data_IF_533064816167
#
_entry.id   IF_533064816167
#
_cell.length_a   1.000
_cell.length_b   1.000
_cell.length_c   1.000
_cell.angle_alpha   90.00
_cell.angle_beta   90.00
_cell.angle_gamma   90.00
#
_symmetry.space_group_name_H-M   'P 1'
#
loop_
_entity.id
_entity.type
_entity.pdbx_description
1 polymer ?
#
# COMPACT_ATOMS: atom_id res chain seq x y z
N UNK A 1 26.26 0.15 16.49
CA UNK A 1 26.03 0.06 15.44
C UNK A 1 25.76 1.50 15.41
N UNK A 2 25.64 2.72 14.08
CA UNK A 2 25.65 4.06 13.82
C UNK A 2 23.78 4.03 13.70
N UNK A 3 22.83 5.30 13.45
CA UNK A 3 22.00 5.19 13.83
C UNK A 3 21.23 4.88 12.06
N UNK A 4 20.43 4.35 11.79
CA UNK A 4 19.66 4.63 10.52
C UNK A 4 19.23 5.83 9.84
N UNK A 5 19.78 6.29 8.60
CA UNK A 5 19.68 7.68 8.32
C UNK A 5 17.93 8.04 8.14
N UNK A 6 17.68 8.68 8.60
CA UNK A 6 16.02 9.37 9.11
C UNK A 6 15.31 8.95 7.69
N UNK A 7 15.84 9.31 6.28
CA UNK A 7 15.12 8.87 4.93
C UNK A 7 15.19 7.32 4.99
N UNK A 8 15.88 6.51 4.82
CA UNK A 8 15.96 5.33 5.50
C UNK A 8 15.12 4.66 5.92
N UNK A 9 15.00 5.27 7.09
CA UNK A 9 14.32 4.50 8.42
C UNK A 9 12.50 4.73 7.79
N UNK A 10 12.13 6.02 7.51
CA UNK A 10 11.08 6.12 6.93
C UNK A 10 10.71 5.25 6.15
N UNK A 11 11.20 5.87 5.16
CA UNK A 11 11.24 4.94 3.33
C UNK A 11 10.81 2.93 4.00
N UNK A 12 11.41 2.82 4.34
CA UNK A 12 11.53 1.18 4.72
C UNK A 12 10.03 0.75 5.96
N UNK A 13 9.93 1.62 6.93
CA UNK A 13 8.83 1.45 8.09
C UNK A 13 7.53 1.52 7.26
N UNK A 14 7.46 2.68 6.75
CA UNK A 14 6.14 2.97 5.70
C UNK A 14 5.92 2.13 4.59
N UNK A 15 6.80 1.64 4.13
CA UNK A 15 6.98 0.38 3.22
C UNK A 15 6.04 -1.35 3.60
N UNK A 16 6.68 -1.39 4.85
CA UNK A 16 6.36 -2.41 5.68
C UNK A 16 4.97 -2.27 5.89
N UNK A 17 4.95 -1.12 7.01
CA UNK A 17 3.16 -0.99 6.98
C UNK A 17 2.03 -0.91 5.95
N UNK A 18 2.41 -0.24 5.04
CA UNK A 18 1.94 -0.18 3.69
C UNK A 18 1.39 -1.86 3.23
N UNK A 19 2.35 -2.66 3.28
CA UNK A 19 2.06 -3.94 2.54
C UNK A 19 1.34 -4.63 3.37
N UNK A 20 1.53 -4.63 4.79
CA UNK A 20 1.08 -5.52 6.23
C UNK A 20 -0.41 -5.11 5.79
N UNK A 21 -0.83 -3.67 5.67
CA UNK A 21 -2.21 -3.06 5.68
C UNK A 21 -3.04 -3.41 4.33
N UNK A 22 -2.27 -3.84 3.42
CA UNK A 22 -3.01 -4.26 2.31
C UNK A 22 -3.01 -5.55 2.70
N UNK A 23 -1.81 -6.27 2.81
CA UNK A 23 -2.08 -7.55 3.48
C UNK A 23 -3.75 -7.75 4.00
N UNK A 24 -4.03 -7.41 5.15
CA UNK A 24 -5.19 -7.65 6.17
C UNK A 24 -6.03 -7.03 5.40
N UNK A 25 -6.55 -6.60 4.39
CA UNK A 25 -7.31 -6.20 3.59
C UNK A 25 -7.75 -7.61 3.06
N UNK A 26 -7.21 -8.26 2.42
CA UNK A 26 -7.11 -9.69 1.18
C UNK A 26 -7.30 -10.52 2.23
N UNK A 27 -6.83 -10.66 3.55
CA UNK A 27 -6.69 -11.98 4.22
C UNK A 27 -7.67 -12.11 5.99
N UNK A 28 -8.21 -10.46 5.79
CA UNK A 28 -8.44 -10.78 7.28
C UNK A 28 -9.89 -9.87 6.72
N UNK A 29 -9.86 -8.55 6.13
CA UNK A 29 -11.07 -7.88 6.45
C UNK A 29 -11.85 -8.26 5.10
N UNK A 30 -11.35 -8.59 4.41
CA UNK A 30 -12.10 -8.77 2.89
C UNK A 30 -12.95 -10.44 3.45
N UNK A 31 -12.25 -11.60 3.56
CA UNK A 31 -13.26 -12.71 4.40
C UNK A 31 -14.37 -12.29 5.37
N UNK A 32 -14.00 -11.76 6.20
CA UNK A 32 -14.85 -11.41 7.11
C UNK A 32 -16.30 -10.30 6.86
N UNK A 33 -15.88 -9.51 5.97
CA UNK A 33 -16.87 -8.78 4.79
C UNK A 33 -17.99 -9.61 3.84
N UNK A 34 -17.28 -10.82 3.47
CA UNK A 34 -17.70 -11.62 2.48
C UNK A 34 -19.08 -12.45 3.50
N UNK A 35 -18.55 -12.72 5.05
CA UNK A 35 -18.92 -13.51 5.55
C UNK A 35 -20.32 -12.79 6.47
N UNK A 36 -20.08 -11.57 6.82
CA UNK A 36 -21.07 -10.73 7.13
C UNK A 36 -21.94 -10.38 6.39
N UNK A 37 -22.27 -10.49 4.48
CA UNK A 37 -22.56 -10.19 3.79
C UNK A 37 -22.98 -8.83 3.10
N UNK A 38 -23.67 -8.93 1.92
CA UNK A 38 -23.21 -7.84 0.85
C UNK A 38 -24.01 -6.46 1.18
N UNK A 39 -25.15 -6.25 2.52
CA UNK A 39 -25.33 -5.40 2.91
C UNK A 39 -24.61 -4.49 4.17
N UNK A 40 -24.14 -5.64 4.99
CA UNK A 40 -22.93 -5.25 6.04
C UNK A 40 -21.78 -4.96 5.75
N UNK A 41 -21.36 -5.59 5.02
CA UNK A 41 -19.76 -5.10 3.99
C UNK A 41 -20.02 -3.69 3.44
N UNK A 42 -20.96 -3.49 2.70
CA UNK A 42 -21.34 -2.61 2.34
C UNK A 42 -21.10 -1.02 3.11
N UNK A 43 -22.26 -1.20 3.93
CA UNK A 43 -22.34 -0.36 4.83
C UNK A 43 -21.17 0.05 6.16
N UNK A 44 -19.98 -1.20 6.29
CA UNK A 44 -18.73 -1.09 6.70
C UNK A 44 -17.85 -0.27 5.70
N UNK A 45 -17.88 -0.76 4.64
CA UNK A 45 -16.88 -0.37 3.26
C UNK A 45 -17.01 1.11 3.54
N UNK A 46 -17.97 1.86 3.62
CA UNK A 46 -18.27 3.54 2.92
C UNK A 46 -17.71 4.04 4.15
N UNK A 47 -18.33 3.69 5.77
CA UNK A 47 -17.48 4.11 6.70
C UNK A 47 -16.04 3.83 7.00
N UNK A 48 -15.57 2.86 6.58
CA UNK A 48 -13.91 2.90 6.51
C UNK A 48 -13.29 3.06 5.47
N UNK A 49 -13.56 3.08 4.32
CA UNK A 49 -12.94 3.46 3.07
C UNK A 49 -12.05 4.78 3.15
N UNK A 50 -12.98 5.91 3.54
CA UNK A 50 -12.13 7.25 2.82
C UNK A 50 -11.22 7.68 4.30
N UNK A 51 -10.86 7.16 5.20
CA UNK A 51 -9.99 6.90 6.45
C UNK A 51 -8.81 6.10 6.16
N UNK A 52 -8.79 5.12 5.31
CA UNK A 52 -7.97 4.25 5.06
C UNK A 52 -7.20 4.57 3.75
N UNK A 53 -8.19 5.17 3.13
CA UNK A 53 -8.03 5.83 1.67
C UNK A 53 -6.64 6.92 1.94
N UNK A 54 -6.64 7.67 2.95
CA UNK A 54 -5.95 8.70 3.64
C UNK A 54 -5.11 7.94 3.99
N UNK A 55 -4.98 6.90 5.10
CA UNK A 55 -3.33 6.61 6.03
C UNK A 55 -2.66 6.12 5.29
N UNK A 56 -3.18 4.78 4.19
CA UNK A 56 -2.68 4.29 2.92
C UNK A 56 -2.16 5.21 1.73
N UNK A 57 -2.17 6.64 1.47
CA UNK A 57 -1.27 7.23 0.50
C UNK A 57 -0.49 7.84 1.32
N UNK A 58 -0.59 7.91 2.67
CA UNK A 58 0.44 8.89 3.36
C UNK A 58 1.48 8.02 3.24
N UNK A 59 1.37 6.44 3.60
CA UNK A 59 2.37 5.65 3.72
C UNK A 59 3.08 4.99 2.42
N UNK A 60 1.82 5.24 1.41
CA UNK A 60 2.95 4.91 -0.04
C UNK A 60 3.48 6.08 -0.22
N UNK A 61 3.67 7.58 -0.15
CA UNK A 61 4.08 8.87 -0.16
C UNK A 61 5.46 8.98 0.82
N UNK A 62 5.40 8.63 2.44
CA UNK A 62 6.18 8.71 2.88
C UNK A 62 7.41 7.48 2.78
N UNK A 63 6.84 6.57 2.31
CA UNK A 63 7.79 5.54 1.65
C UNK A 63 8.48 5.93 0.44
N UNK A 64 7.90 5.99 -0.49
CA UNK A 64 8.61 6.62 -1.85
C UNK A 64 9.87 7.72 -1.48
N UNK A 65 9.04 8.92 -0.84
CA UNK A 65 9.83 9.94 -0.83
C UNK A 65 10.76 9.44 0.49
N UNK A 66 10.88 8.91 1.36
CA UNK A 66 12.58 8.46 2.22
C UNK A 66 13.20 7.87 1.17
N UNK A 67 13.02 6.82 0.05
CA UNK A 67 13.91 6.39 -0.42
C UNK A 67 14.44 6.91 -1.85
N UNK A 68 13.80 7.97 -2.65
CA UNK A 68 14.23 8.69 -3.61
C UNK A 68 14.86 9.53 -3.09
N UNK A 69 14.84 10.25 -1.26
CA UNK A 69 15.99 11.11 -0.94
C UNK A 69 17.14 10.37 -0.28
N UNK A 70 17.20 8.94 0.06
CA UNK A 70 17.95 8.60 0.45
C UNK A 70 18.83 7.88 -0.49
N UNK A 71 18.20 8.23 -1.73
CA UNK A 71 18.90 7.32 -3.37
C UNK A 71 19.86 8.70 -3.51
N UNK A 72 19.66 9.93 -3.03
CA UNK A 72 20.67 11.17 -3.13
C UNK A 72 21.37 11.74 -2.02
N UNK A 73 20.94 11.85 -0.69
CA UNK A 73 21.63 11.64 0.61
C UNK A 73 22.54 11.62 1.19
N UNK A 74 22.54 10.33 0.71
CA UNK A 74 23.50 9.54 1.11
C UNK A 74 25.02 9.79 0.71
N UNK A 75 26.09 10.23 0.55
CA UNK A 75 27.68 10.62 0.17
C UNK A 75 28.55 9.22 0.01
N UNK A 76 28.33 8.36 1.29
CA UNK A 76 29.04 7.44 1.34
C UNK A 76 28.45 6.30 0.61
N UNK A 77 27.26 6.27 -0.65
CA UNK A 77 26.68 4.80 -0.69
C UNK A 77 27.03 4.85 -2.42
N UNK A 78 27.27 3.84 -2.06
CA UNK A 78 27.62 2.69 -3.41
C UNK A 78 27.26 3.20 -4.70
N UNK A 79 27.36 3.68 -6.27
CA UNK A 79 26.48 3.68 -7.17
C UNK A 79 25.03 2.27 -6.46
N UNK A 80 25.21 1.30 -6.74
CA UNK A 80 24.58 -0.17 -6.35
C UNK A 80 23.65 0.34 -5.44
N UNK A 81 23.98 1.37 -4.23
CA UNK A 81 23.23 1.31 -3.29
C UNK A 81 21.84 2.29 -3.29
N UNK A 82 22.63 3.52 -4.17
CA UNK A 82 21.86 4.52 -4.55
C UNK A 82 20.82 4.24 -5.48
N UNK A 83 21.24 2.99 -6.45
CA UNK A 83 20.00 2.25 -7.72
C UNK A 83 19.08 1.68 -7.02
N UNK A 84 19.56 0.60 -5.66
CA UNK A 84 18.10 -0.13 -4.90
C UNK A 84 17.70 1.02 -4.50
N UNK A 85 17.63 1.93 -3.68
CA UNK A 85 16.78 3.48 -3.29
C UNK A 85 16.02 3.56 -3.79
N UNK A 86 16.44 4.05 -5.24
CA UNK A 86 15.80 4.81 -6.11
C UNK A 86 14.50 3.35 -6.96
N UNK A 87 15.05 2.26 -7.14
CA UNK A 87 14.33 1.14 -8.05
C UNK A 87 13.14 1.15 -6.98
N UNK A 88 13.48 1.13 -5.52
CA UNK A 88 12.40 0.69 -4.53
C UNK A 88 11.15 1.73 -4.31
N UNK A 89 11.81 3.11 -4.02
CA UNK A 89 11.05 4.01 -4.68
C UNK A 89 9.77 4.49 -5.33
N UNK A 90 10.76 3.95 -6.56
CA UNK A 90 9.88 3.50 -8.03
C UNK A 90 8.69 3.01 -8.10
N UNK A 91 9.26 1.75 -7.43
CA UNK A 91 8.24 0.69 -7.12
C UNK A 91 7.00 1.20 -6.26
N UNK A 92 7.73 2.17 -4.97
CA UNK A 92 6.22 1.95 -4.51
C UNK A 92 5.23 3.46 -5.49
N UNK A 93 6.08 4.08 -5.88
CA UNK A 93 5.19 5.13 -6.56
C UNK A 93 4.21 4.24 -7.91
N UNK A 94 4.60 3.34 -8.50
CA UNK A 94 4.51 2.63 -9.14
C UNK A 94 3.02 2.07 -9.13
N UNK A 95 2.96 1.49 -7.60
CA UNK A 95 1.27 1.18 -6.71
C UNK A 95 0.20 2.30 -7.23
N UNK A 96 0.51 3.81 -7.72
CA UNK A 96 -0.80 4.57 -7.79
C UNK A 96 -1.45 4.26 -9.08
N UNK A 97 -0.83 4.01 -9.86
CA UNK A 97 -1.27 3.61 -10.99
C UNK A 97 -2.65 2.53 -11.42
N UNK A 98 -1.45 1.55 -10.19
CA UNK A 98 -2.60 0.39 -10.38
C UNK A 98 -3.54 0.38 -9.16
N UNK A 99 -3.58 1.40 -8.29
CA UNK A 99 -5.12 1.67 -7.37
C UNK A 99 -5.76 2.66 -7.90
N UNK A 100 -5.21 3.51 -8.69
CA UNK A 100 -6.23 3.98 -9.46
C UNK A 100 -7.03 3.45 -10.43
N UNK A 101 -6.63 2.95 -11.27
CA UNK A 101 -6.82 1.45 -12.20
C UNK A 101 -7.69 0.84 -11.70
N UNK A 102 -7.25 -0.19 -11.17
CA UNK A 102 -7.97 -1.12 -10.91
C UNK A 102 -9.05 -1.44 -9.38
N UNK A 103 -8.01 -0.22 -8.42
CA UNK A 103 -8.72 -0.56 -6.86
C UNK A 103 -10.19 0.42 -6.85
N UNK A 104 -9.33 2.08 -7.31
CA UNK A 104 -10.74 2.58 -7.27
C UNK A 104 -11.94 2.37 -8.01
N UNK A 105 -12.04 2.12 -9.15
CA UNK A 105 -13.63 1.32 -9.62
C UNK A 105 -13.97 0.85 -8.76
N UNK A 106 -13.90 -0.38 -8.19
CA UNK A 106 -14.43 -0.90 -7.11
C UNK A 106 -14.35 -0.01 -6.26
N UNK A 107 -13.95 0.44 -5.09
CA UNK A 107 -13.99 1.48 -4.58
C UNK A 107 -15.44 2.29 -4.66
N UNK A 108 -15.42 3.15 -5.55
CA UNK A 108 -16.57 3.49 -5.92
C UNK A 108 -17.62 3.32 -6.12
N UNK A 109 -17.81 2.10 -6.88
CA UNK A 109 -18.82 0.72 -7.02
C UNK A 109 -19.21 1.01 -5.74
N UNK A 110 -19.11 0.44 -4.58
CA UNK A 110 -19.02 -0.17 -3.40
C UNK A 110 -20.10 0.92 -2.80
N UNK A 111 -19.24 2.24 -2.95
CA UNK A 111 -19.57 3.73 -2.06
C UNK A 111 -20.90 3.70 -2.62
N UNK A 112 -21.11 3.78 -4.22
CA UNK A 112 -22.06 4.19 -5.08
C UNK A 112 -23.13 3.44 -4.25
N UNK A 113 -23.13 2.38 -4.67
CA UNK A 113 -24.18 1.87 -3.87
C UNK A 113 -24.94 1.93 -2.29
N UNK A 114 -23.86 2.08 -1.42
CA UNK A 114 -23.96 2.58 0.04
C UNK A 114 -24.89 4.09 -0.44
N UNK A 115 -24.42 4.67 -0.89
CA UNK A 115 -25.27 5.97 -1.11
C UNK A 115 -26.29 6.17 -1.36
N UNK A 116 -26.58 4.98 -1.91
CA UNK A 116 -28.41 4.65 -2.57
C UNK A 116 -28.88 3.82 -1.36
N UNK A 117 -28.37 3.50 -0.18
CA UNK A 117 -28.66 2.41 0.81
C UNK A 117 -29.01 1.27 0.55
N UNK A 118 -28.29 0.68 -0.95
CA UNK A 118 -28.25 -0.60 -1.34
C UNK A 118 -27.14 -1.03 -1.10
N UNK A 119 -27.14 -2.80 -1.27
CA UNK A 119 -26.25 -3.58 -1.14
C UNK A 119 -25.08 -3.20 -2.53
N UNK A 120 -24.15 -3.59 -2.35
CA UNK A 120 -23.35 -3.42 -3.72
C UNK A 120 -23.30 -5.26 -4.36
N UNK A 121 -23.08 -5.26 -5.60
CA UNK A 121 -23.04 -6.30 -6.41
C UNK A 121 -22.26 -7.45 -5.67
N UNK A 122 -22.25 -8.77 -5.59
CA UNK A 122 -21.55 -9.38 -4.87
C UNK A 122 -20.32 -10.04 -5.63
N UNK A 123 -20.18 -9.71 -6.97
CA UNK A 123 -19.13 -9.87 -7.84
C UNK A 123 -18.29 -8.88 -7.62
N UNK A 124 -18.95 -7.37 -7.15
CA UNK A 124 -17.80 -6.35 -7.02
C UNK A 124 -16.75 -6.31 -5.67
N UNK A 125 -17.53 -7.22 -4.81
CA UNK A 125 -17.44 -7.46 -3.43
C UNK A 125 -16.07 -8.51 -3.34
N UNK A 126 -16.73 -9.37 -4.36
CA UNK A 126 -15.32 -10.81 -4.11
C UNK A 126 -14.18 -10.12 -4.97
N UNK A 127 -14.32 -9.28 -5.88
CA UNK A 127 -13.22 -8.85 -6.56
C UNK A 127 -12.40 -8.00 -5.56
N UNK A 128 -12.87 -7.68 -4.86
CA UNK A 128 -11.97 -6.21 -4.04
C UNK A 128 -10.85 -7.05 -3.39
N UNK A 129 -11.06 -8.28 -2.33
CA UNK A 129 -9.91 -8.30 -1.56
C UNK A 129 -8.61 -8.66 -2.58
N UNK A 130 -8.90 -9.81 -3.85
CA UNK A 130 -7.43 -10.02 -4.04
C UNK A 130 -6.34 -8.78 -4.79
N UNK A 131 -7.28 -7.63 -5.66
CA UNK A 131 -6.89 -6.38 -5.94
C UNK A 131 -5.96 -5.92 -5.10
N UNK A 132 -5.74 -6.45 -3.60
CA UNK A 132 -4.68 -5.88 -3.21
C UNK A 132 -3.57 -6.67 -2.85
N UNK A 133 -3.86 -7.89 -3.49
CA UNK A 133 -2.19 -8.43 -3.39
C UNK A 133 -0.77 -8.04 -3.90
N UNK A 134 -1.39 -7.30 -5.31
CA UNK A 134 -0.29 -6.50 -5.68
C UNK A 134 0.50 -5.54 -5.14
N UNK A 135 -0.88 -4.93 -4.23
CA UNK A 135 0.30 -3.71 -2.99
C UNK A 135 1.08 -4.34 -2.15
N UNK A 136 0.73 -5.68 -2.02
CA UNK A 136 1.51 -6.44 -1.00
C UNK A 136 2.39 -6.82 -1.41
N UNK A 137 2.30 -7.39 -2.19
CA UNK A 137 4.01 -8.07 -2.87
C UNK A 137 4.73 -6.78 -3.32
N UNK A 138 4.25 -5.76 -4.20
CA UNK A 138 5.22 -4.31 -4.37
C UNK A 138 5.77 -3.73 -3.29
N UNK A 139 4.70 -3.83 -1.93
CA UNK A 139 5.40 -2.82 -1.18
C UNK A 139 6.32 -4.04 -0.17
N UNK A 140 6.18 -5.49 0.00
CA UNK A 140 7.03 -6.37 0.38
C UNK A 140 8.58 -6.34 -0.42
N UNK A 141 8.93 -6.22 -1.60
CA UNK A 141 9.63 -6.61 -2.72
C UNK A 141 10.28 -4.86 -2.29
N UNK A 142 9.55 -4.09 -2.32
CA UNK A 142 10.36 -2.39 -2.07
C UNK A 142 11.30 -2.83 -1.08
N UNK A 143 10.28 -3.41 0.20
CA UNK A 143 10.89 -3.41 2.04
C UNK A 143 12.01 -4.33 1.94
N UNK A 144 12.16 -5.40 1.42
CA UNK A 144 13.26 -6.47 0.99
C UNK A 144 14.53 -5.75 0.20
N UNK A 145 14.30 -5.03 -0.94
CA UNK A 145 14.83 -4.17 -1.62
C UNK A 145 15.89 -3.30 -0.25
N UNK A 146 15.42 -2.56 0.07
CA UNK A 146 15.64 -1.45 0.76
C UNK A 146 16.65 -1.75 2.30
N UNK A 147 15.69 -3.22 2.53
CA UNK A 147 16.68 -3.74 3.43
C UNK A 147 18.05 -4.21 3.19
N UNK A 148 18.02 -4.79 1.85
CA UNK A 148 19.21 -5.57 1.39
C UNK A 148 20.23 -4.14 1.05
N UNK A 149 19.80 -2.77 0.76
CA UNK A 149 20.30 -1.55 0.32
C UNK A 149 21.48 -1.07 1.62
N UNK A 150 20.70 -1.35 2.54
CA UNK A 150 20.88 -0.79 3.99
C UNK A 150 21.83 -2.03 4.80
N UNK A 151 21.63 -3.27 4.24
CA UNK A 151 22.46 -4.53 4.94
C UNK A 151 24.32 -4.14 4.26
N UNK A 152 23.97 -3.61 2.90
CA UNK A 152 25.45 -3.43 2.14
C UNK A 152 25.78 -2.03 2.69
N UNK A 153 25.23 -1.77 3.22
CA UNK A 153 26.65 -0.03 4.02
C UNK A 153 27.49 -0.63 4.68
#
# INVERSE_FOLDING_TARGET
>A
MPPLPVPATVALSSSIAFASTAAAWTFVAHPGGLEAGPAAYTAWFNKMFPKIAKFQSVLVLASAGGALAQSVASPAASQQQRLLWLLSGSLMLGVLPWTFGAIMPLNKAIMAAAEKGEAAKEETLKAWGPVHNVRTVAGLVAAAVMGYALWKL
#
